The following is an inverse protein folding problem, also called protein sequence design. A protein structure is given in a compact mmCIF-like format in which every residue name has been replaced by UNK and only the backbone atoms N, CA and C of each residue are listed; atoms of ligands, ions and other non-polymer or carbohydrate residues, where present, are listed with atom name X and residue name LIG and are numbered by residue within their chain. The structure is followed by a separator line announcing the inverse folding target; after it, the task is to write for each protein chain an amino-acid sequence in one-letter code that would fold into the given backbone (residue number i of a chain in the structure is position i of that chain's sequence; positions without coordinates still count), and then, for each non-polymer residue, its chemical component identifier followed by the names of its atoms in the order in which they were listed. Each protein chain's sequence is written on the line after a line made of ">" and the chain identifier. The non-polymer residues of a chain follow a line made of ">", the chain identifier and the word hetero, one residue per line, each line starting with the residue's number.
data_IF_845939461074
#
_entry.id   IF_845939461074
#
_cell.length_a   1.000
_cell.length_b   1.000
_cell.length_c   1.000
_cell.angle_alpha   90.00
_cell.angle_beta   90.00
_cell.angle_gamma   90.00
#
_symmetry.space_group_name_H-M   'P 1'
#
loop_
_entity.id
_entity.type
_entity.pdbx_description
1 polymer ?
#
# COMPACT_ATOMS: atom_id res chain seq x y z
N UNK A 1 -28.29 -43.84 -6.59
CA UNK A 1 -27.84 -43.30 -5.25
C UNK A 1 -25.99 -43.17 -5.55
N UNK A 2 -25.82 -41.94 -5.90
CA UNK A 2 -24.11 -41.64 -5.98
C UNK A 2 -23.73 -40.76 -4.50
N UNK A 3 -23.13 -41.46 -4.58
CA UNK A 3 -21.73 -40.62 -3.65
C UNK A 3 -21.16 -39.25 -4.04
N UNK A 4 -21.44 -38.45 -3.54
CA UNK A 4 -20.43 -37.27 -3.76
C UNK A 4 -19.82 -37.22 -2.45
N UNK A 5 -18.26 -37.37 -3.00
CA UNK A 5 -17.45 -36.64 -1.50
C UNK A 5 -16.95 -35.50 -1.88
N UNK A 6 -17.72 -34.68 -0.53
CA UNK A 6 -17.08 -34.14 -0.85
C UNK A 6 -15.75 -33.39 -0.04
N UNK A 7 -14.50 -33.25 -0.59
CA UNK A 7 -13.64 -32.43 0.45
C UNK A 7 -13.33 -31.25 0.53
N UNK A 8 -13.58 -30.97 1.65
CA UNK A 8 -13.19 -29.66 2.34
C UNK A 8 -11.95 -29.03 2.99
N UNK A 9 -11.31 -28.44 2.15
CA UNK A 9 -9.78 -28.35 2.40
C UNK A 9 -10.33 -26.57 3.83
N UNK A 10 -9.99 -27.35 4.61
CA UNK A 10 -10.21 -26.39 5.76
C UNK A 10 -8.60 -25.54 5.57
N UNK A 11 -9.00 -24.57 5.66
CA UNK A 11 -7.64 -23.49 5.30
C UNK A 11 -7.52 -23.09 7.28
N UNK A 12 -6.82 -23.36 7.56
CA UNK A 12 -6.19 -23.06 9.06
C UNK A 12 -5.28 -21.92 8.80
N UNK A 13 -5.74 -20.96 9.51
CA UNK A 13 -4.62 -20.04 9.31
C UNK A 13 -4.34 -19.96 10.97
N UNK A 14 -3.07 -20.72 10.72
CA UNK A 14 -1.89 -20.68 11.62
C UNK A 14 -1.48 -19.36 12.27
N UNK A 15 -1.90 -19.20 13.87
CA UNK A 15 -1.43 -17.99 14.65
C UNK A 15 -0.68 -18.55 15.22
N UNK A 16 0.81 -18.41 14.80
CA UNK A 16 2.11 -18.60 15.72
C UNK A 16 2.15 -17.57 16.89
N UNK A 17 1.74 -18.57 17.99
CA UNK A 17 2.21 -17.96 19.48
C UNK A 17 3.89 -17.70 19.60
N UNK A 18 4.28 -16.58 19.78
CA UNK A 18 5.67 -16.55 20.23
C UNK A 18 5.99 -16.34 21.68
N UNK A 19 6.26 -17.48 21.80
CA UNK A 19 6.42 -17.43 23.60
C UNK A 19 7.96 -17.70 23.71
N UNK A 20 8.86 -16.52 24.32
CA UNK A 20 10.02 -16.24 24.20
C UNK A 20 10.63 -16.94 25.14
N UNK A 21 12.08 -16.94 25.24
CA UNK A 21 13.24 -17.98 26.06
C UNK A 21 14.47 -17.42 25.78
N UNK A 22 15.38 -17.12 26.83
CA UNK A 22 16.76 -16.24 26.71
C UNK A 22 17.75 -17.32 26.43
N UNK A 23 18.27 -17.20 25.04
CA UNK A 23 19.51 -18.17 25.44
C UNK A 23 20.99 -16.61 24.81
N UNK A 24 21.79 -17.10 25.77
CA UNK A 24 23.11 -16.46 25.95
C UNK A 24 24.22 -16.49 24.76
N UNK A 25 25.01 -15.65 24.64
CA UNK A 25 26.14 -15.62 24.78
C UNK A 25 26.72 -15.94 22.79
N UNK A 26 27.84 -15.08 22.51
CA UNK A 26 28.99 -14.89 21.62
C UNK A 26 29.53 -13.70 20.84
N UNK A 27 30.07 -13.30 21.85
CA UNK A 27 31.07 -11.84 20.80
C UNK A 27 32.14 -12.53 19.82
N UNK A 28 32.03 -12.26 18.60
CA UNK A 28 33.84 -12.30 17.81
C UNK A 28 34.18 -10.74 17.61
N UNK A 29 34.97 -10.44 17.50
CA UNK A 29 35.43 -9.18 17.16
C UNK A 29 35.73 -9.79 15.68
N UNK A 30 35.54 -8.75 15.03
CA UNK A 30 35.95 -8.53 13.92
C UNK A 30 37.30 -7.70 13.62
N UNK A 31 38.71 -8.02 13.87
CA UNK A 31 39.65 -7.37 13.58
C UNK A 31 39.34 -6.47 12.19
N UNK A 32 39.46 -5.23 12.58
CA UNK A 32 40.07 -3.95 11.19
C UNK A 32 41.30 -3.88 11.60
N UNK A 33 41.89 -4.01 10.39
CA UNK A 33 43.86 -3.57 9.97
C UNK A 33 43.19 -1.86 9.46
N UNK A 34 44.38 -1.07 10.42
CA UNK A 34 44.51 0.59 10.82
C UNK A 34 45.54 0.54 8.98
N UNK A 35 44.99 1.31 8.57
CA UNK A 35 45.89 1.91 7.20
C UNK A 35 46.57 3.06 7.53
N UNK A 36 48.30 2.70 7.34
CA UNK A 36 49.14 3.55 7.88
C UNK A 36 48.52 4.89 7.20
N UNK A 37 48.72 5.88 8.15
CA UNK A 37 48.82 7.52 7.67
C UNK A 37 50.33 8.03 7.23
N UNK A 38 50.47 8.14 5.88
CA UNK A 38 51.97 8.66 5.35
C UNK A 38 51.59 10.41 5.69
N UNK A 39 52.75 10.75 6.67
CA UNK A 39 52.94 12.23 6.58
C UNK A 39 52.97 12.86 5.35
N UNK A 40 52.19 13.90 5.40
CA UNK A 40 52.49 15.21 4.26
C UNK A 40 52.73 16.39 5.21
N UNK A 41 54.08 16.82 4.99
CA UNK A 41 54.51 17.64 5.21
C UNK A 41 54.06 19.19 5.17
N UNK A 42 54.07 19.89 6.72
CA UNK A 42 53.45 21.28 7.05
C UNK A 42 54.25 22.13 6.13
N UNK A 43 53.32 22.71 5.49
CA UNK A 43 54.09 23.96 4.78
C UNK A 43 53.22 25.33 5.08
N UNK A 44 54.13 26.36 5.77
CA UNK A 44 53.41 27.58 5.67
C UNK A 44 53.43 28.39 4.67
N UNK A 45 52.14 29.08 4.39
CA UNK A 45 51.16 29.40 3.26
C UNK A 45 50.37 30.48 3.63
N UNK A 46 50.92 31.62 3.68
CA UNK A 46 50.37 33.15 3.54
C UNK A 46 48.65 33.07 3.96
N UNK A 47 48.41 34.42 4.32
CA UNK A 47 47.05 34.69 4.60
C UNK A 47 46.15 35.28 3.09
N UNK A 48 45.61 34.03 2.76
CA UNK A 48 45.04 33.96 1.48
C UNK A 48 43.54 34.84 2.05
N UNK A 49 43.13 35.78 0.89
CA UNK A 49 41.86 36.76 1.09
C UNK A 49 41.09 35.14 1.47
N UNK A 50 39.73 35.41 2.27
CA UNK A 50 38.60 34.70 2.18
C UNK A 50 37.44 34.53 1.12
N UNK A 51 37.65 33.69 0.39
CA UNK A 51 36.56 33.55 -0.89
C UNK A 51 34.81 34.28 -0.17
N UNK A 52 34.70 35.18 -1.04
CA UNK A 52 33.56 35.65 -0.34
C UNK A 52 32.19 34.19 -0.70
N UNK A 53 31.92 33.85 0.55
CA UNK A 53 30.89 32.75 0.60
C UNK A 53 29.65 32.94 -0.53
N UNK A 54 29.44 32.43 -1.63
CA UNK A 54 28.65 33.02 -2.19
C UNK A 54 27.09 33.25 -1.71
N UNK A 55 26.32 33.97 -2.21
CA UNK A 55 25.36 34.68 -1.41
C UNK A 55 24.63 33.25 -1.30
N UNK A 56 23.77 33.41 -0.24
CA UNK A 56 22.79 31.89 0.34
C UNK A 56 21.54 31.61 -0.98
N UNK A 57 21.19 32.48 -2.12
CA UNK A 57 20.25 32.59 -3.09
C UNK A 57 21.02 31.79 -3.86
N UNK A 58 22.33 31.52 -4.27
CA UNK A 58 23.58 30.51 -5.14
C UNK A 58 23.90 28.78 -4.34
N UNK A 59 23.55 28.87 -3.58
CA UNK A 59 24.10 27.63 -3.11
C UNK A 59 22.85 26.45 -4.08
N UNK A 60 23.41 25.98 -4.28
CA UNK A 60 22.43 24.74 -4.92
C UNK A 60 21.11 23.99 -3.64
N UNK A 61 20.22 23.85 -3.96
CA UNK A 61 19.14 23.72 -3.29
C UNK A 61 19.57 22.24 -2.47
N UNK A 62 19.19 21.97 -1.46
CA UNK A 62 19.88 20.66 -0.83
C UNK A 62 19.16 19.43 -1.01
N UNK A 63 17.82 19.67 -1.53
CA UNK A 63 16.77 19.48 -1.97
C UNK A 63 16.87 19.01 -3.29
N UNK A 64 17.64 19.36 -4.32
CA UNK A 64 17.27 19.38 -5.42
C UNK A 64 18.71 19.28 -6.41
N UNK A 65 19.55 18.17 -5.48
CA UNK A 65 21.44 18.10 -6.20
C UNK A 65 21.33 17.53 -7.34
N UNK A 66 19.96 16.52 -7.93
CA UNK A 66 19.52 16.38 -9.33
C UNK A 66 19.13 17.25 -9.96
N UNK A 67 18.72 18.61 -9.70
CA UNK A 67 17.87 19.60 -10.93
C UNK A 67 16.14 19.35 -10.32
N UNK A 68 15.65 19.60 -10.57
CA UNK A 68 14.12 20.40 -10.44
C UNK A 68 13.29 18.84 -10.17
N UNK A 69 12.39 18.56 -9.42
CA UNK A 69 11.24 18.06 -9.21
C UNK A 69 10.52 17.03 -10.11
N UNK A 70 10.58 16.49 -10.77
CA UNK A 70 9.70 15.74 -12.26
C UNK A 70 8.27 16.49 -11.89
N UNK A 71 7.51 16.65 -12.73
CA UNK A 71 5.37 16.46 -12.53
C UNK A 71 5.16 15.32 -12.19
N UNK A 72 4.17 15.54 -11.57
CA UNK A 72 3.29 13.97 -11.09
C UNK A 72 3.12 13.46 -12.66
N UNK A 73 3.53 12.27 -13.00
CA UNK A 73 2.92 11.30 -14.21
C UNK A 73 1.55 10.73 -14.13
N UNK A 74 1.06 10.92 -12.73
CA UNK A 74 -0.46 10.71 -12.57
C UNK A 74 -1.51 11.95 -11.52
N UNK A 75 -2.84 12.02 -11.78
CA UNK A 75 -3.53 12.26 -11.16
C UNK A 75 -4.52 11.30 -10.44
N UNK A 76 -4.61 11.47 -9.20
CA UNK A 76 -5.57 10.42 -9.18
C UNK A 76 -7.19 10.65 -9.46
N UNK A 77 -7.46 9.30 -10.27
CA UNK A 77 -8.94 9.40 -10.79
C UNK A 77 -9.55 8.70 -9.46
N UNK A 78 -10.29 9.83 -8.95
CA UNK A 78 -11.25 9.61 -8.42
C UNK A 78 -12.62 8.27 -9.36
N UNK A 79 -13.08 7.41 -8.49
CA UNK A 79 -13.49 6.30 -9.31
C UNK A 79 -15.29 7.41 -9.34
N UNK A 80 -15.13 7.37 -10.76
CA UNK A 80 -16.39 8.62 -11.33
C UNK A 80 -17.78 7.31 -11.31
N UNK A 81 -18.31 7.95 -10.16
CA UNK A 81 -19.76 7.03 -10.69
C UNK A 81 -20.65 7.26 -11.89
N UNK A 82 -20.39 6.32 -12.40
CA UNK A 82 -20.88 6.46 -13.92
C UNK A 82 -22.36 6.98 -14.13
N UNK A 83 -22.37 7.59 -15.22
CA UNK A 83 -24.01 7.43 -14.96
C UNK A 83 -24.95 6.65 -15.47
N UNK A 84 -26.08 6.39 -14.50
CA UNK A 84 -26.66 5.23 -14.36
C UNK A 84 -26.61 4.36 -15.27
N UNK A 85 -26.37 3.51 -15.95
CA UNK A 85 -26.40 2.60 -17.03
C UNK A 85 -27.58 1.26 -16.55
N UNK A 86 -27.79 0.80 -17.23
CA UNK A 86 -28.72 -0.38 -17.20
C UNK A 86 -28.32 -1.64 -16.22
N UNK A 87 -28.65 -2.20 -15.44
CA UNK A 87 -27.70 -3.12 -15.23
C UNK A 87 -27.64 -3.93 -15.63
N UNK A 88 -26.38 -4.71 -15.87
CA UNK A 88 -25.96 -5.80 -16.53
C UNK A 88 -26.95 -7.25 -15.75
N UNK A 89 -27.21 -8.18 -16.65
CA UNK A 89 -28.09 -9.61 -15.96
C UNK A 89 -26.95 -10.07 -14.94
N UNK A 90 -27.22 -10.55 -13.83
CA UNK A 90 -26.72 -11.18 -12.87
C UNK A 90 -26.04 -12.69 -13.29
N UNK A 91 -24.86 -12.61 -12.70
CA UNK A 91 -24.15 -14.36 -12.86
C UNK A 91 -24.63 -14.85 -11.98
N UNK A 92 -25.64 -15.87 -11.61
CA UNK A 92 -26.25 -16.06 -10.47
C UNK A 92 -25.78 -17.15 -10.05
N UNK A 93 -24.31 -17.83 -10.87
CA UNK A 93 -24.05 -19.02 -10.42
C UNK A 93 -22.56 -18.39 -9.61
N UNK A 94 -21.88 -17.33 -9.93
CA UNK A 94 -20.90 -16.19 -9.15
C UNK A 94 -21.57 -15.84 -7.82
N UNK A 95 -22.65 -15.15 -8.09
CA UNK A 95 -23.36 -14.78 -6.95
C UNK A 95 -23.92 -15.33 -5.75
N UNK A 96 -24.43 -16.77 -6.39
CA UNK A 96 -24.71 -18.01 -5.70
C UNK A 96 -23.79 -18.51 -4.39
N UNK A 97 -22.03 -18.62 -5.35
CA UNK A 97 -21.01 -19.17 -5.01
C UNK A 97 -20.83 -18.44 -3.88
N UNK A 98 -20.62 -16.72 -4.28
CA UNK A 98 -19.67 -16.02 -3.14
C UNK A 98 -21.00 -15.93 -1.97
N UNK A 99 -22.39 -15.94 -2.13
CA UNK A 99 -23.27 -15.89 -1.14
C UNK A 99 -22.95 -17.34 0.21
N UNK A 100 -22.53 -18.21 -0.78
CA UNK A 100 -22.96 -18.70 0.32
C UNK A 100 -21.08 -19.19 1.26
N UNK A 101 -20.05 -18.63 0.30
CA UNK A 101 -18.83 -18.47 1.25
C UNK A 101 -19.23 -17.03 2.37
N UNK A 102 -19.58 -16.21 1.59
CA UNK A 102 -20.16 -14.92 2.98
C UNK A 102 -20.75 -15.29 3.98
N UNK A 103 -21.98 -16.47 3.91
CA UNK A 103 -22.46 -17.00 5.07
C UNK A 103 -21.53 -17.99 5.70
N UNK A 104 -21.10 -18.52 5.15
CA UNK A 104 -19.93 -19.83 5.68
C UNK A 104 -18.74 -19.23 6.79
N UNK A 105 -18.40 -17.69 6.06
CA UNK A 105 -16.99 -17.15 6.83
C UNK A 105 -17.53 -16.21 8.05
N UNK A 106 -18.58 -15.53 7.45
CA UNK A 106 -19.43 -14.59 8.74
C UNK A 106 -19.34 -15.01 9.94
N UNK A 107 -18.90 -14.36 11.18
CA UNK A 107 -18.83 -14.32 12.42
C UNK A 107 -19.74 -13.77 12.98
N UNK A 108 -21.36 -13.82 13.26
CA UNK A 108 -21.94 -13.18 13.83
C UNK A 108 -21.63 -12.90 15.46
N UNK A 109 -22.25 -11.40 15.52
CA UNK A 109 -21.94 -10.58 16.71
C UNK A 109 -22.78 -10.86 17.52
N UNK A 110 -23.69 -11.76 17.85
CA UNK A 110 -24.59 -12.40 18.14
C UNK A 110 -25.06 -13.64 18.38
N UNK A 111 -25.33 -14.66 18.96
CA UNK A 111 -25.63 -16.19 19.03
C UNK A 111 -27.25 -15.82 18.06
N UNK A 112 -27.46 -16.51 17.31
CA UNK A 112 -29.31 -16.51 16.69
C UNK A 112 -29.43 -15.76 15.74
N UNK A 113 -28.45 -14.66 15.73
CA UNK A 113 -28.24 -13.78 14.53
C UNK A 113 -27.99 -14.35 13.11
N UNK A 114 -28.45 -14.19 11.98
CA UNK A 114 -28.52 -14.37 10.77
C UNK A 114 -27.80 -13.23 9.84
N UNK A 115 -27.61 -13.62 8.56
CA UNK A 115 -26.65 -13.30 7.49
C UNK A 115 -27.65 -12.65 6.58
N UNK A 116 -27.62 -11.71 5.84
CA UNK A 116 -28.90 -11.12 4.82
C UNK A 116 -27.41 -10.64 3.79
N UNK A 117 -27.32 -11.24 2.38
CA UNK A 117 -26.25 -11.23 1.68
C UNK A 117 -27.27 -10.84 0.35
N UNK A 118 -26.86 -9.77 -0.25
CA UNK A 118 -27.53 -8.99 -1.74
C UNK A 118 -26.13 -8.45 -2.13
N UNK A 119 -26.68 -8.40 -3.78
CA UNK A 119 -25.97 -7.74 -4.48
C UNK A 119 -26.49 -6.52 -5.24
N UNK A 120 -25.66 -5.50 -5.48
CA UNK A 120 -25.75 -4.44 -5.75
C UNK A 120 -26.13 -4.44 -7.73
N UNK A 121 -25.99 -3.24 -7.73
CA UNK A 121 -26.03 -3.40 -9.92
C UNK A 121 -24.72 -3.39 -10.03
N UNK A 122 -24.51 -3.95 -11.33
CA UNK A 122 -23.74 -4.13 -12.52
C UNK A 122 -23.68 -3.27 -13.30
N UNK A 123 -23.10 -2.20 -12.92
CA UNK A 123 -22.50 -0.65 -14.49
C UNK A 123 -21.66 -1.50 -15.52
N UNK A 124 -20.63 -2.09 -15.31
CA UNK A 124 -19.57 -2.24 -16.30
C UNK A 124 -19.84 -3.62 -17.21
N UNK A 125 -20.64 -2.93 -18.52
CA UNK A 125 -21.26 -3.91 -19.79
C UNK A 125 -20.49 -3.58 -20.75
N UNK A 126 -18.50 -2.95 -20.98
CA UNK A 126 -17.86 -3.54 -21.22
C UNK A 126 -16.68 -4.78 -20.89
N UNK A 127 -15.82 -5.15 -21.51
CA UNK A 127 -14.49 -5.59 -21.61
C UNK A 127 -13.74 -5.26 -20.17
N UNK A 128 -13.47 -5.79 -19.37
CA UNK A 128 -12.11 -4.82 -18.06
C UNK A 128 -11.19 -4.85 -19.08
N UNK A 129 -10.57 -3.70 -18.95
CA UNK A 129 -9.61 -2.99 -18.99
C UNK A 129 -8.21 -3.12 -18.40
N UNK A 130 -8.47 -2.42 -16.48
CA UNK A 130 -8.09 -2.79 -15.71
C UNK A 130 -8.45 -3.25 -14.48
N UNK A 131 -7.24 -3.58 -13.69
CA UNK A 131 -7.76 -3.95 -12.67
C UNK A 131 -6.57 -3.49 -11.59
N UNK A 132 -6.96 -3.25 -10.27
CA UNK A 132 -5.95 -2.91 -9.68
C UNK A 132 -6.35 -3.45 -8.48
N UNK A 133 -5.77 -4.20 -7.68
CA UNK A 133 -5.60 -4.56 -6.22
C UNK A 133 -4.65 -4.26 -5.41
N UNK A 134 -4.45 -3.91 -4.02
CA UNK A 134 -3.98 -3.43 -3.37
C UNK A 134 -4.20 -4.40 -1.93
N UNK A 135 -3.46 -5.38 -1.15
CA UNK A 135 -3.43 -5.82 0.11
C UNK A 135 -1.89 -5.23 0.97
N UNK A 136 -2.15 -5.42 2.05
CA UNK A 136 -1.59 -5.15 3.29
C UNK A 136 -1.38 -5.47 5.01
N UNK A 137 -0.56 -5.88 5.47
CA UNK A 137 -0.77 -6.20 6.94
C UNK A 137 0.15 -4.76 7.46
N UNK A 138 -0.40 -4.40 8.42
CA UNK A 138 -0.07 -3.24 9.23
C UNK A 138 1.01 -4.17 10.54
N UNK A 139 1.13 -5.38 10.89
CA UNK A 139 1.71 -6.03 11.56
C UNK A 139 2.86 -6.69 10.27
N UNK A 140 3.84 -6.11 10.57
CA UNK A 140 4.54 -6.04 9.32
C UNK A 140 4.95 -4.97 8.57
N UNK A 141 4.19 -4.31 8.09
CA UNK A 141 4.57 -2.85 7.28
C UNK A 141 4.15 -3.65 6.25
N UNK A 142 3.61 -4.51 5.76
CA UNK A 142 3.50 -5.14 4.23
C UNK A 142 2.47 -4.12 3.13
N UNK A 143 3.02 -4.30 2.10
CA UNK A 143 1.98 -3.49 1.33
C UNK A 143 2.39 -4.26 -0.26
N UNK A 144 1.03 -4.87 -0.82
CA UNK A 144 1.14 -5.57 -2.36
C UNK A 144 0.38 -4.43 -3.13
N UNK A 145 0.87 -3.81 -3.95
CA UNK A 145 0.28 -3.07 -5.35
C UNK A 145 0.26 -3.81 -6.36
N UNK A 146 -0.85 -4.23 -7.49
CA UNK A 146 -0.81 -5.30 -8.48
C UNK A 146 -1.38 -4.63 -9.70
N UNK A 147 -1.25 -3.96 -10.48
CA UNK A 147 -2.21 -4.04 -11.66
C UNK A 147 -2.11 -4.91 -12.75
N UNK A 148 -3.38 -5.38 -13.33
CA UNK A 148 -3.38 -6.26 -14.40
C UNK A 148 -4.41 -5.37 -15.20
N UNK A 149 -3.25 -4.96 -16.22
CA UNK A 149 -4.30 -4.04 -17.41
C UNK A 149 -3.79 -4.25 -18.84
N UNK A 150 -4.74 -3.92 -19.96
CA UNK A 150 -4.56 -4.09 -21.06
C UNK A 150 -5.25 -2.67 -22.05
N UNK A 151 -4.65 -1.86 -22.55
CA UNK A 151 -4.80 -0.97 -23.95
C UNK A 151 -5.44 -0.97 -24.79
N UNK A 152 -5.25 -2.61 -25.34
CA UNK A 152 -6.47 -2.98 -26.23
C UNK A 152 -7.26 -4.28 -25.83
N UNK A 153 -8.72 -4.17 -26.03
CA UNK A 153 -9.65 -5.06 -25.81
C UNK A 153 -9.15 -6.42 -26.43
N UNK A 154 -8.37 -6.38 -28.11
CA UNK A 154 -8.27 -7.76 -28.34
C UNK A 154 -7.20 -8.50 -28.19
N UNK A 155 -6.36 -7.92 -27.22
CA UNK A 155 -5.11 -8.79 -27.43
C UNK A 155 -5.54 -10.18 -26.11
N UNK A 156 -4.45 -10.50 -26.57
CA UNK A 156 -4.53 -12.12 -26.02
C UNK A 156 -3.90 -12.44 -25.09
N UNK A 157 -3.74 -11.50 -23.93
CA UNK A 157 -2.95 -11.27 -22.89
C UNK A 157 -2.98 -10.02 -22.06
N UNK A 158 -3.37 -9.75 -20.60
CA UNK A 158 -2.93 -8.61 -19.63
C UNK A 158 -1.45 -8.34 -19.51
N UNK A 159 -0.98 -7.13 -19.49
CA UNK A 159 0.21 -6.80 -19.07
C UNK A 159 0.04 -6.95 -17.21
N UNK A 160 0.13 -7.15 -16.32
CA UNK A 160 0.99 -7.51 -14.89
C UNK A 160 1.95 -6.77 -14.43
N UNK A 161 1.51 -5.62 -13.70
CA UNK A 161 2.75 -4.77 -13.11
C UNK A 161 2.55 -5.23 -11.42
N UNK A 162 3.46 -5.54 -10.63
CA UNK A 162 3.51 -5.87 -9.24
C UNK A 162 4.40 -5.13 -8.26
N UNK A 163 4.19 -3.92 -7.86
CA UNK A 163 4.72 -3.20 -6.58
C UNK A 163 4.81 -3.88 -5.23
N UNK A 164 6.11 -4.48 -4.73
CA UNK A 164 5.68 -5.41 -3.39
C UNK A 164 6.73 -4.81 -1.95
N UNK A 165 6.40 -4.74 -1.04
CA UNK A 165 7.04 -4.75 -0.45
C UNK A 165 6.97 -6.29 0.91
N UNK A 166 7.74 -7.23 0.54
CA UNK A 166 7.64 -8.48 1.16
C UNK A 166 7.86 -8.46 2.83
N UNK A 167 7.13 -8.92 3.65
CA UNK A 167 7.28 -9.44 5.18
C UNK A 167 8.60 -9.43 5.30
N UNK A 168 8.90 -8.56 6.52
CA UNK A 168 10.24 -8.71 7.01
C UNK A 168 10.21 -10.12 7.94
N UNK A 169 9.40 -10.85 8.35
CA UNK A 169 9.14 -12.05 8.48
C UNK A 169 9.22 -13.31 7.74
N UNK A 170 9.17 -12.81 6.27
CA UNK A 170 9.22 -14.24 5.30
C UNK A 170 10.76 -14.56 5.87
N UNK A 171 10.83 -15.91 5.84
CA UNK A 171 11.63 -17.13 5.73
C UNK A 171 13.11 -16.97 5.01
N UNK A 172 12.92 -15.79 3.95
CA UNK A 172 13.86 -16.01 2.92
C UNK A 172 14.87 -14.36 3.01
N UNK A 173 16.02 -14.42 3.48
CA UNK A 173 16.69 -13.07 3.60
C UNK A 173 17.23 -12.78 2.29
N UNK A 174 16.89 -13.92 1.44
CA UNK A 174 17.73 -13.24 0.12
C UNK A 174 16.65 -12.50 -1.17
N UNK A 175 15.28 -12.24 -0.40
CA UNK A 175 14.09 -11.55 -1.00
C UNK A 175 14.08 -10.30 -0.82
N UNK A 176 14.32 -9.07 -1.66
CA UNK A 176 14.81 -7.75 -1.36
C UNK A 176 13.76 -7.31 -0.73
N UNK A 177 13.86 -5.93 0.25
CA UNK A 177 13.19 -5.54 1.07
C UNK A 177 12.04 -5.06 0.12
N UNK A 178 12.02 -4.42 -1.44
CA UNK A 178 11.24 -4.24 -2.35
C UNK A 178 11.23 -4.59 -3.41
N UNK A 179 10.16 -4.67 -4.19
CA UNK A 179 10.18 -5.31 -5.48
C UNK A 179 9.81 -4.42 -6.39
N UNK A 180 10.02 -4.38 -7.50
CA UNK A 180 9.17 -4.18 -8.74
C UNK A 180 9.43 -5.33 -9.97
N UNK A 181 7.47 -6.13 -10.12
CA UNK A 181 8.15 -7.12 -10.64
C UNK A 181 6.90 -6.85 -12.25
N UNK A 182 6.99 -7.85 -13.25
CA UNK A 182 6.45 -7.79 -14.29
C UNK A 182 5.97 -9.34 -14.80
N UNK A 183 4.95 -9.49 -15.46
CA UNK A 183 4.05 -10.68 -16.19
C UNK A 183 3.40 -10.52 -17.31
N UNK A 184 2.90 -11.49 -17.91
CA UNK A 184 1.55 -11.39 -18.78
C UNK A 184 0.96 -12.50 -18.29
N UNK A 185 -0.13 -12.30 -18.22
CA UNK A 185 -1.99 -13.28 -18.24
C UNK A 185 -2.43 -13.50 -19.66
N UNK A 186 -2.93 -14.39 -19.64
CA UNK A 186 -3.53 -15.07 -20.68
C UNK A 186 -5.32 -14.12 -20.23
N UNK A 187 -5.74 -13.86 -21.26
CA UNK A 187 -7.24 -12.90 -21.14
C UNK A 187 -8.10 -13.89 -20.84
N UNK A 188 -8.12 -14.85 -21.01
CA UNK A 188 -8.90 -16.53 -20.49
C UNK A 188 -8.75 -16.44 -19.20
N UNK A 189 -7.77 -16.59 -18.53
CA UNK A 189 -7.32 -16.48 -17.20
C UNK A 189 -8.10 -15.31 -16.41
N UNK A 190 -7.97 -14.70 -16.77
CA UNK A 190 -8.74 -13.11 -16.11
C UNK A 190 -10.14 -13.55 -16.36
N UNK A 191 -10.97 -13.49 -17.42
CA UNK A 191 -12.12 -13.51 -17.69
C UNK A 191 -12.57 -14.61 -17.23
N UNK A 192 -11.78 -16.14 -16.54
CA UNK A 192 -13.06 -16.80 -15.87
C UNK A 192 -13.19 -16.60 -14.19
N UNK A 193 -11.93 -15.29 -13.60
CA UNK A 193 -12.15 -14.92 -12.57
C UNK A 193 -13.21 -13.80 -11.79
N UNK A 194 -13.39 -12.97 -13.46
CA UNK A 194 -14.08 -12.04 -13.59
C UNK A 194 -15.27 -12.20 -13.26
N UNK A 195 -16.34 -12.87 -12.97
CA UNK A 195 -18.00 -13.05 -12.75
C UNK A 195 -17.88 -12.94 -11.15
N UNK A 196 -16.72 -14.38 -10.69
CA UNK A 196 -16.61 -13.98 -8.94
C UNK A 196 -15.89 -12.66 -8.66
N UNK A 197 -15.19 -11.96 -9.39
CA UNK A 197 -14.62 -10.40 -8.50
C UNK A 197 -15.54 -9.37 -8.64
N UNK A 198 -16.38 -9.49 -9.59
CA UNK A 198 -17.80 -8.82 -10.28
C UNK A 198 -18.52 -8.71 -8.73
N UNK A 199 -19.34 -9.94 -8.61
CA UNK A 199 -19.64 -10.35 -7.78
C UNK A 199 -20.12 -9.89 -6.40
N UNK A 200 -18.57 -10.47 -5.72
CA UNK A 200 -17.64 -10.32 -4.95
C UNK A 200 -17.79 -8.51 -4.71
N UNK A 201 -17.17 -7.64 -5.35
CA UNK A 201 -17.36 -6.18 -5.19
C UNK A 201 -18.70 -5.63 -5.31
N UNK A 202 -19.81 -6.04 -5.73
CA UNK A 202 -21.49 -5.95 -5.66
C UNK A 202 -21.74 -6.26 -4.26
N UNK A 203 -21.57 -7.12 -3.41
CA UNK A 203 -22.28 -7.44 -2.48
C UNK A 203 -22.20 -7.08 -1.04
N UNK A 204 -23.58 -7.23 -0.96
CA UNK A 204 -23.54 -6.33 0.84
C UNK A 204 -24.15 -7.03 1.87
N UNK A 205 -23.47 -7.20 3.10
CA UNK A 205 -23.64 -7.90 4.15
C UNK A 205 -24.71 -7.39 5.41
N UNK A 206 -25.31 -7.79 5.80
CA UNK A 206 -26.22 -7.17 6.48
C UNK A 206 -26.40 -8.36 7.35
N UNK A 207 -25.65 -8.27 8.91
CA UNK A 207 -26.16 -9.19 10.05
C UNK A 207 -27.67 -9.04 10.52
N UNK A 208 -28.75 -9.86 10.33
CA UNK A 208 -29.83 -9.97 10.94
C UNK A 208 -30.26 -10.75 12.17
N UNK A 209 -30.30 -9.11 13.31
CA UNK A 209 -30.14 -9.85 15.01
C UNK A 209 -31.50 -10.36 15.38
N UNK A 210 -31.33 -11.57 16.13
CA UNK A 210 -32.93 -12.18 16.50
C UNK A 210 -33.13 -11.31 17.14
N UNK A 211 -34.94 -11.66 16.91
CA UNK A 211 -36.14 -11.22 17.65
C UNK A 211 -36.31 -11.28 19.41
N UNK A 212 -35.32 -12.40 19.84
CA UNK A 212 -35.51 -12.53 21.28
C UNK A 212 -34.12 -11.87 21.72
N UNK A 213 -34.63 -10.51 22.76
CA UNK A 213 -33.19 -9.96 23.30
C UNK A 213 -32.06 -10.83 24.20
N UNK A 214 -31.70 -11.52 24.03
CA UNK A 214 -30.65 -12.81 24.13
C UNK A 214 -29.50 -11.57 24.46
N UNK A 215 -29.01 -11.62 25.48
CA UNK A 215 -28.00 -10.72 25.89
C UNK A 215 -26.83 -11.14 26.25
N UNK A 216 -25.87 -11.86 24.92
CA UNK A 216 -24.90 -11.93 24.55
C UNK A 216 -24.09 -11.04 23.31
N UNK A 217 -23.05 -10.78 23.46
CA UNK A 217 -22.33 -10.01 22.33
C UNK A 217 -21.03 -11.77 22.51
N UNK A 218 -21.17 -12.18 20.94
CA UNK A 218 -20.19 -12.70 20.81
C UNK A 218 -18.52 -12.01 20.34
N UNK A 219 -18.35 -12.29 21.65
CA UNK A 219 -16.70 -10.57 21.06
C UNK A 219 -15.94 -11.37 20.04
N UNK A 220 -15.94 -11.07 19.17
CA UNK A 220 -14.70 -11.04 17.50
C UNK A 220 -13.69 -10.02 17.50
N UNK A 221 -12.40 -10.25 17.90
CA UNK A 221 -11.67 -8.95 17.57
C UNK A 221 -10.65 -9.86 17.28
N UNK A 222 -9.68 -9.65 15.72
CA UNK A 222 -8.31 -9.82 15.69
C UNK A 222 -7.94 -8.26 15.88
N UNK A 223 -6.67 -8.33 16.41
CA UNK A 223 -5.50 -7.07 16.77
C UNK A 223 -4.58 -7.10 15.33
N UNK A 224 -4.92 -7.87 14.71
CA UNK A 224 -4.56 -7.53 12.77
C UNK A 224 -4.77 -6.54 12.66
N UNK A 225 -4.29 -5.41 11.90
CA UNK A 225 -4.90 -4.85 11.10
C UNK A 225 -4.83 -5.04 9.68
N UNK A 226 -5.35 -5.05 8.65
CA UNK A 226 -5.36 -5.37 7.60
C UNK A 226 -6.00 -4.44 6.15
N UNK A 227 -5.09 -4.27 5.29
CA UNK A 227 -5.61 -3.48 3.79
C UNK A 227 -6.13 -4.39 2.80
N UNK A 228 -6.77 -3.77 2.45
CA UNK A 228 -7.25 -4.22 1.10
C UNK A 228 -8.23 -3.67 0.03
N UNK A 229 -7.86 -3.46 -1.00
CA UNK A 229 -8.43 -3.16 -2.23
C UNK A 229 -8.60 -3.42 -3.56
N UNK A 230 -9.90 -3.40 -3.92
CA UNK A 230 -9.63 -4.04 -5.56
C UNK A 230 -10.47 -3.02 -6.38
N UNK A 231 -10.13 -2.51 -7.32
CA UNK A 231 -10.51 -1.80 -7.85
C UNK A 231 -10.59 -2.34 -9.67
N UNK A 232 -11.74 -2.05 -10.51
CA UNK A 232 -12.07 -2.61 -11.38
C UNK A 232 -11.93 -1.55 -12.70
N UNK A 233 -12.05 -1.31 -13.67
CA UNK A 233 -12.33 -0.73 -14.81
C UNK A 233 -12.11 -1.13 -15.95
N UNK A 234 -13.46 -0.76 -16.83
CA UNK A 234 -13.66 -1.28 -17.79
C UNK A 234 -12.76 -0.54 -19.26
N UNK A 235 -12.92 -0.95 -20.34
CA UNK A 235 -12.86 -0.36 -21.62
C UNK A 235 -13.67 1.31 -22.06
N UNK A 236 -14.69 1.66 -21.12
CA UNK A 236 -15.53 2.74 -21.46
C UNK A 236 -15.47 3.56 -20.41
N UNK A 237 -13.89 3.10 -19.86
CA UNK A 237 -13.48 4.20 -18.36
C UNK A 237 -14.39 3.79 -16.62
N UNK A 238 -15.42 3.14 -16.93
CA UNK A 238 -15.91 3.15 -15.43
C UNK A 238 -14.97 2.19 -14.45
N UNK A 239 -15.98 2.63 -13.60
CA UNK A 239 -15.16 1.55 -12.26
C UNK A 239 -15.88 1.26 -11.27
N UNK A 240 -15.32 0.14 -10.55
CA UNK A 240 -15.87 -0.18 -9.34
C UNK A 240 -15.07 -0.28 -8.80
N UNK A 241 -15.00 0.05 -7.66
CA UNK A 241 -14.18 0.07 -6.37
C UNK A 241 -14.85 -0.19 -5.07
N UNK A 242 -13.69 -1.17 -4.16
CA UNK A 242 -13.98 -1.42 -2.57
C UNK A 242 -12.51 -1.20 -2.16
N UNK A 243 -12.73 -0.88 -0.54
CA UNK A 243 -11.68 -0.50 0.10
C UNK A 243 -11.51 -1.44 1.81
N UNK A 244 -11.09 -1.32 2.39
CA UNK A 244 -10.97 -1.51 3.64
C UNK A 244 -9.55 -1.55 3.95
N UNK A 245 -9.75 -1.47 5.38
CA UNK A 245 -8.17 -0.27 6.56
C UNK A 245 -8.61 -0.32 7.64
N UNK A 246 -8.74 -1.68 8.73
CA UNK A 246 -8.77 -1.75 9.99
C UNK A 246 -8.24 -3.04 10.25
N UNK A 247 -8.59 -3.09 11.90
CA UNK A 247 -9.44 -4.24 12.39
C UNK A 247 -9.83 -5.28 11.96
N UNK A 248 -9.82 -6.68 11.43
CA UNK A 248 -11.22 -7.12 11.60
C UNK A 248 -11.70 -7.42 12.99
N UNK A 249 -13.13 -6.83 13.01
CA UNK A 249 -14.03 -6.90 13.86
C UNK A 249 -14.92 -7.57 13.36
N UNK A 250 -15.81 -7.44 14.30
CA UNK A 250 -17.50 -8.09 13.97
C UNK A 250 -18.18 -6.60 12.88
N UNK A 251 -18.24 -5.79 13.37
CA UNK A 251 -19.09 -5.00 12.30
C UNK A 251 -17.79 -4.40 11.06
N UNK A 252 -16.43 -4.97 10.89
CA UNK A 252 -15.62 -4.79 9.68
C UNK A 252 -15.79 -6.05 8.68
N UNK A 253 -16.71 -7.19 9.09
CA UNK A 253 -16.49 -8.22 8.35
C UNK A 253 -17.85 -7.31 7.48
N UNK A 254 -18.19 -7.05 7.31
CA UNK A 254 -19.42 -6.64 6.47
C UNK A 254 -18.85 -5.75 5.20
N UNK A 255 -17.81 -4.97 5.39
CA UNK A 255 -16.77 -4.75 4.12
C UNK A 255 -15.48 -5.43 3.66
N UNK A 256 -14.83 -6.10 4.78
CA UNK A 256 -14.07 -7.17 4.50
C UNK A 256 -14.24 -8.22 3.94
N UNK A 257 -15.15 -8.88 4.00
CA UNK A 257 -15.23 -10.57 3.56
C UNK A 257 -15.47 -10.44 1.92
N UNK A 258 -16.42 -9.72 1.41
CA UNK A 258 -16.14 -9.20 -0.24
C UNK A 258 -14.55 -9.00 -0.92
N UNK A 259 -14.29 -8.50 0.07
CA UNK A 259 -12.77 -7.80 -0.44
C UNK A 259 -11.47 -9.65 -0.54
N UNK A 260 -11.97 -10.02 0.41
CA UNK A 260 -11.47 -11.52 0.73
C UNK A 260 -11.09 -12.25 -0.17
N UNK A 261 -12.76 -12.39 -0.39
CA UNK A 261 -13.39 -12.86 -1.45
C UNK A 261 -12.80 -12.74 -2.79
N UNK A 262 -12.92 -11.62 -3.29
CA UNK A 262 -12.42 -10.48 -4.48
C UNK A 262 -10.92 -10.96 -4.41
N UNK A 263 -9.75 -10.90 -3.57
CA UNK A 263 -8.54 -11.15 -3.24
C UNK A 263 -8.47 -12.55 -3.63
N UNK A 264 -9.33 -13.40 -3.13
CA UNK A 264 -9.04 -15.13 -3.54
C UNK A 264 -8.97 -15.57 -4.97
N UNK A 265 -9.84 -15.07 -5.79
CA UNK A 265 -9.89 -15.06 -7.32
C UNK A 265 -8.59 -14.57 -7.71
N UNK A 266 -8.30 -13.20 -7.59
CA UNK A 266 -7.19 -12.76 -7.72
C UNK A 266 -5.96 -13.14 -7.88
N UNK A 267 -5.76 -13.87 -6.69
CA UNK A 267 -4.35 -14.47 -6.36
C UNK A 267 -4.39 -15.98 -7.09
N UNK A 268 -5.48 -16.49 -6.90
CA UNK A 268 -5.54 -17.37 -8.12
C UNK A 268 -4.94 -17.27 -9.60
N UNK A 269 -5.03 -15.89 -10.33
CA UNK A 269 -4.05 -15.56 -11.32
C UNK A 269 -2.49 -15.11 -10.59
N UNK A 270 -2.39 -14.34 -9.87
CA UNK A 270 -1.22 -13.49 -9.88
C UNK A 270 -0.41 -14.53 -8.81
N UNK A 271 -0.27 -15.29 -8.10
CA UNK A 271 0.48 -15.97 -7.22
C UNK A 271 1.42 -16.90 -7.99
N UNK A 272 0.87 -17.47 -9.37
CA UNK A 272 1.35 -18.34 -10.50
C UNK A 272 1.90 -17.42 -11.72
N UNK A 273 1.69 -16.43 -11.77
CA UNK A 273 2.59 -15.57 -12.63
C UNK A 273 4.35 -15.74 -12.47
N UNK A 274 4.75 -15.90 -13.79
CA UNK A 274 6.41 -16.08 -13.77
C UNK A 274 6.81 -14.52 -14.09
N UNK A 275 7.19 -14.39 -12.76
CA UNK A 275 7.18 -12.50 -12.50
C UNK A 275 8.52 -12.82 -12.60
N UNK A 276 9.12 -11.40 -13.13
CA UNK A 276 10.20 -10.94 -14.08
C UNK A 276 10.59 -9.50 -12.98
N UNK A 277 11.87 -9.47 -12.34
CA UNK A 277 12.11 -8.09 -11.82
C UNK A 277 12.63 -7.55 -12.52
N UNK A 278 12.65 -5.79 -11.90
CA UNK A 278 13.39 -4.66 -12.83
C UNK A 278 12.46 -3.28 -12.00
N UNK A 279 13.63 -2.56 -12.41
CA UNK A 279 13.46 -1.36 -11.53
C UNK A 279 12.03 -0.36 -11.95
N UNK A 280 11.15 0.24 -10.79
CA UNK A 280 10.86 0.85 -11.09
C UNK A 280 10.88 1.92 -12.07
N UNK A 281 10.00 2.09 -13.20
CA UNK A 281 10.08 3.27 -14.16
C UNK A 281 8.84 3.56 -15.03
N UNK A 282 9.25 4.71 -15.72
CA UNK A 282 7.47 4.79 -16.69
C UNK A 282 6.03 4.38 -15.69
N UNK A 283 5.16 3.30 -16.18
CA UNK A 283 4.13 2.85 -16.06
C UNK A 283 4.00 2.34 -15.13
N UNK A 284 5.57 1.83 -14.06
CA UNK A 284 5.39 1.30 -12.62
C UNK A 284 5.06 2.36 -11.67
N UNK A 285 6.09 3.31 -12.23
CA UNK A 285 5.84 4.90 -11.17
C UNK A 285 4.36 5.48 -11.33
N UNK A 286 4.21 5.05 -12.87
CA UNK A 286 2.84 6.11 -12.51
C UNK A 286 1.79 5.28 -12.15
N UNK A 287 1.60 3.79 -11.82
CA UNK A 287 0.80 3.09 -10.80
C UNK A 287 0.66 3.80 -9.59
N UNK A 288 2.57 3.73 -9.07
CA UNK A 288 2.34 4.04 -7.71
C UNK A 288 1.99 5.33 -7.58
N UNK A 289 2.58 6.61 -7.86
CA UNK A 289 1.99 7.67 -7.90
C UNK A 289 0.24 7.71 -7.79
N UNK A 290 -0.72 7.43 -8.77
CA UNK A 290 -2.00 7.33 -8.83
C UNK A 290 -2.18 6.31 -7.16
N UNK A 291 -1.51 5.57 -6.90
CA UNK A 291 -2.08 4.67 -5.71
C UNK A 291 -1.79 5.37 -4.64
N UNK A 292 -0.74 5.78 -4.68
CA UNK A 292 0.07 6.91 -3.55
C UNK A 292 -1.29 7.99 -3.14
N UNK A 293 -1.67 8.50 -4.12
CA UNK A 293 -2.09 10.18 -4.31
C UNK A 293 -3.71 9.84 -3.48
N UNK A 294 -3.99 8.28 -4.09
CA UNK A 294 -5.21 8.08 -3.95
C UNK A 294 -5.45 8.09 -2.36
N UNK A 295 -4.27 7.08 -1.67
CA UNK A 295 -4.27 6.44 -0.14
C UNK A 295 -4.04 7.68 0.89
N UNK A 296 -3.69 8.96 0.13
CA UNK A 296 -3.01 9.99 0.63
C UNK A 296 -4.14 11.11 0.91
N UNK A 297 -5.27 11.01 0.19
CA UNK A 297 -6.53 11.65 0.06
C UNK A 297 -7.48 11.15 0.52
N UNK A 298 -8.11 9.43 0.83
CA UNK A 298 -8.84 9.05 0.94
C UNK A 298 -9.41 8.29 2.42
N UNK A 299 -8.05 8.70 3.54
CA UNK A 299 -8.28 7.97 4.61
C UNK A 299 -8.10 8.73 5.56
N UNK A 300 -9.45 9.19 6.26
CA UNK A 300 -9.61 9.82 7.04
C UNK A 300 -9.79 9.28 8.31
N UNK A 301 -9.37 7.87 8.34
CA UNK A 301 -9.38 7.05 9.91
C UNK A 301 -8.29 6.82 10.05
N UNK A 302 -8.28 7.02 11.28
CA UNK A 302 -7.12 6.89 12.21
C UNK A 302 -6.53 5.91 12.28
N UNK A 303 -6.83 4.54 12.24
CA UNK A 303 -6.71 3.47 12.40
C UNK A 303 -5.75 3.02 11.15
N UNK A 304 -5.93 3.43 9.86
CA UNK A 304 -5.70 2.92 8.91
C UNK A 304 -4.13 4.05 8.60
N UNK A 305 -3.64 4.33 9.37
CA UNK A 305 -2.31 5.34 9.71
C UNK A 305 -1.33 4.51 9.02
N UNK A 306 -0.92 3.17 9.09
CA UNK A 306 0.21 2.59 9.06
C UNK A 306 0.11 2.11 7.13
N UNK A 307 -0.95 2.19 6.68
CA UNK A 307 -1.22 1.99 4.55
C UNK A 307 -0.25 3.13 4.50
N UNK A 308 -0.78 4.52 4.98
CA UNK A 308 0.25 5.52 4.46
C UNK A 308 1.94 5.60 5.07
N UNK A 309 2.04 4.92 6.13
CA UNK A 309 3.37 5.17 5.82
C UNK A 309 4.04 4.07 5.31
N UNK A 310 3.59 2.74 4.97
CA UNK A 310 3.91 2.12 3.70
C UNK A 310 4.12 2.58 2.52
N UNK A 311 2.73 3.26 2.16
CA UNK A 311 3.16 4.29 0.65
C UNK A 311 4.30 5.37 0.99
N UNK A 312 4.62 5.72 1.91
CA UNK A 312 5.50 6.85 2.02
C UNK A 312 6.42 5.97 2.59
N UNK A 313 7.16 4.86 2.73
CA UNK A 313 8.26 4.26 2.68
C UNK A 313 8.41 3.61 1.38
N UNK A 314 7.53 3.20 0.52
CA UNK A 314 7.34 2.90 -0.94
C UNK A 314 7.73 3.89 -1.97
N UNK A 315 7.14 4.93 -1.69
CA UNK A 315 7.99 6.29 -2.45
C UNK A 315 9.07 6.56 -2.60
N UNK A 316 9.64 6.64 -1.15
CA UNK A 316 11.42 6.07 -1.10
C UNK A 316 12.17 5.10 -1.52
N UNK A 317 11.67 4.21 -1.47
CA UNK A 317 12.19 2.60 -2.21
C UNK A 317 12.06 2.60 -3.77
N UNK A 318 11.03 3.51 -4.42
CA UNK A 318 10.44 3.13 -5.82
C UNK A 318 11.50 4.51 -6.10
N UNK A 319 12.41 5.62 -5.63
CA UNK A 319 12.44 6.88 -5.82
C UNK A 319 11.75 7.41 -6.84
N UNK A 320 10.34 8.05 -6.58
CA UNK A 320 8.95 8.56 -7.01
C UNK A 320 9.56 10.44 -6.75
N UNK A 321 10.36 10.35 -7.24
CA UNK A 321 11.13 12.34 -7.15
C UNK A 321 9.69 12.99 -7.47
N UNK A 322 8.68 13.00 -7.96
CA UNK A 322 7.68 13.70 -8.61
C UNK A 322 6.52 13.38 -7.10
N UNK A 323 6.90 12.65 -6.23
CA UNK A 323 5.56 12.85 -5.14
C UNK A 323 6.18 14.11 -3.76
N UNK A 324 7.93 14.40 -4.31
CA UNK A 324 7.83 15.20 -2.86
C UNK A 324 7.47 16.18 -2.69
N UNK A 325 6.50 17.08 -3.73
CA UNK A 325 5.92 18.33 -3.00
C UNK A 325 4.61 17.51 -2.69
N UNK A 326 4.29 16.37 -2.63
CA UNK A 326 3.20 16.12 -1.85
C UNK A 326 3.26 15.30 -0.64
N UNK A 327 4.78 15.54 0.04
CA UNK A 327 4.92 14.50 0.61
C UNK A 327 5.57 15.76 1.57
N UNK A 328 5.92 17.11 1.08
CA UNK A 328 6.03 18.13 1.74
C UNK A 328 4.89 18.55 2.38
N UNK A 329 3.51 18.50 1.84
CA UNK A 329 2.44 19.05 2.07
C UNK A 329 1.35 18.10 3.45
N UNK A 330 2.34 16.90 3.62
CA UNK A 330 1.82 16.03 4.80
C UNK A 330 2.75 16.68 6.18
N UNK A 331 3.68 16.91 5.53
CA UNK A 331 4.80 17.39 6.85
C UNK A 331 4.37 18.78 7.26
N UNK A 332 3.73 19.56 6.54
CA UNK A 332 2.90 20.96 7.09
C UNK A 332 1.81 20.55 8.28
N UNK A 333 1.52 19.51 8.17
CA UNK A 333 0.21 19.01 9.05
C UNK A 333 0.44 19.25 10.54
N UNK A 334 -0.27 20.41 11.63
CA UNK A 334 -0.12 20.38 12.89
C UNK A 334 -0.29 19.18 13.69
N UNK A 335 0.42 18.44 14.78
CA UNK A 335 0.20 17.56 15.56
C UNK A 335 -1.12 17.67 16.29
N UNK A 336 -2.07 16.71 15.88
CA UNK A 336 -3.29 16.73 16.59
C UNK A 336 -3.31 16.62 18.04
N UNK A 337 -4.13 17.23 18.76
CA UNK A 337 -4.28 16.83 20.49
C UNK A 337 -4.82 15.40 20.19
N UNK A 338 -4.22 14.80 21.49
CA UNK A 338 -5.24 13.47 22.16
C UNK A 338 -4.58 11.91 21.21
N UNK A 339 -4.98 11.19 21.27
CA UNK A 339 -4.50 9.97 20.71
C UNK A 339 -4.29 9.69 20.00
N UNK A 340 -4.52 10.63 18.92
CA UNK A 340 -4.21 10.29 17.41
C UNK A 340 -2.45 10.80 17.16
N UNK A 341 -1.94 11.63 17.60
CA UNK A 341 -0.67 12.18 18.25
C UNK A 341 0.61 10.83 17.69
N UNK A 342 0.17 9.34 18.37
CA UNK A 342 1.20 8.80 17.89
C UNK A 342 0.81 8.10 16.60
N UNK A 343 0.14 8.18 15.87
CA UNK A 343 -0.54 7.84 14.17
C UNK A 343 0.05 9.25 13.46
N UNK A 344 0.02 10.09 13.86
CA UNK A 344 0.79 11.59 13.02
C UNK A 344 2.35 11.21 13.26
N UNK A 345 2.46 11.10 14.37
CA UNK A 345 4.02 11.14 14.78
C UNK A 345 4.69 9.93 13.53
N UNK A 346 4.30 8.55 13.43
CA UNK A 346 4.70 7.29 12.78
C UNK A 346 4.73 7.89 11.10
N UNK A 347 3.97 8.77 10.93
CA UNK A 347 3.67 9.31 9.54
C UNK A 347 4.41 10.44 9.15
N UNK A 348 4.94 11.51 10.03
CA UNK A 348 5.75 12.55 10.18
C UNK A 348 7.31 11.39 9.86
N UNK A 349 7.61 10.77 10.95
CA UNK A 349 9.05 9.74 10.47
C UNK A 349 9.13 9.22 9.09
N UNK A 350 7.89 8.27 8.80
CA UNK A 350 7.95 7.83 7.56
C UNK A 350 8.18 8.93 6.48
N UNK A 351 7.03 10.04 6.28
CA UNK A 351 7.25 11.04 5.55
C UNK A 351 8.97 11.55 5.13
N UNK A 352 9.65 11.53 6.69
CA UNK A 352 10.29 12.72 6.65
C UNK A 352 12.01 11.13 6.16
N UNK A 353 11.74 9.98 6.36
CA UNK A 353 12.57 9.41 5.82
C UNK A 353 12.10 8.63 4.09
N UNK A 354 11.39 9.06 3.88
CA UNK A 354 11.01 8.83 2.22
C UNK A 354 11.71 10.28 1.54
N UNK A 355 11.50 11.46 2.55
CA UNK A 355 12.21 12.55 1.41
C UNK A 355 13.89 12.86 1.80
N UNK A 356 14.60 11.79 2.66
CA UNK A 356 16.10 11.92 2.67
C UNK A 356 16.41 11.21 1.78
N UNK A 357 15.14 9.40 1.84
CA UNK A 357 15.69 9.20 -0.12
C UNK A 357 15.74 9.47 -0.52
N UNK A 358 14.30 10.20 -1.32
CA UNK A 358 14.37 10.87 -2.46
C UNK A 358 14.52 12.06 -2.70
N UNK A 359 15.67 12.77 -1.69
CA UNK A 359 16.21 13.98 -1.64
C UNK A 359 17.53 13.66 -2.03
N UNK A 360 17.98 13.00 -1.00
CA UNK A 360 19.84 12.88 -0.30
C UNK A 360 20.10 13.35 0.23
N UNK A 361 18.99 14.42 1.44
CA UNK A 361 19.59 14.92 2.24
C UNK A 361 18.61 14.58 3.65
N UNK A 362 19.09 14.98 4.78
CA UNK A 362 18.44 14.17 6.31
C UNK A 362 18.47 15.42 7.13
N UNK A 363 17.37 16.14 7.74
CA UNK A 363 17.87 17.17 8.10
C UNK A 363 17.18 16.88 9.65
N UNK A 364 16.77 15.78 10.00
CA UNK A 364 17.39 15.27 11.71
C UNK A 364 17.84 15.00 12.11
N UNK A 365 19.05 14.94 11.78
CA UNK A 365 20.78 14.89 12.37
C UNK A 365 20.78 16.32 12.21
N UNK A 366 21.75 17.04 13.65
CA UNK A 366 22.74 18.05 12.95
C UNK A 366 23.93 17.70 12.98
N UNK A 367 24.54 18.46 12.48
CA UNK A 367 25.99 18.70 12.24
C UNK A 367 27.07 17.87 13.26
N UNK A 368 26.71 17.24 14.33
CA UNK A 368 27.20 16.42 15.22
C UNK A 368 26.70 15.60 15.41
N UNK A 369 25.92 14.78 14.47
CA UNK A 369 25.51 13.64 14.19
C UNK A 369 23.88 13.55 15.40
N UNK A 370 23.54 14.37 16.24
CA UNK A 370 22.68 14.07 17.22
C UNK A 370 21.39 14.21 16.63
N UNK A 371 20.43 13.72 17.24
CA UNK A 371 18.90 13.96 16.19
C UNK A 371 17.93 14.62 17.33
N UNK A 372 17.53 15.29 15.84
CA UNK A 372 16.77 16.85 16.13
C UNK A 372 15.26 16.10 16.20
N UNK A 373 14.50 17.20 17.45
CA UNK A 373 12.83 17.33 17.04
C UNK A 373 12.54 16.88 15.73
N UNK A 374 11.03 16.04 15.59
CA UNK A 374 10.51 15.99 14.06
C UNK A 374 9.84 16.95 13.97
N UNK A 375 9.53 17.68 14.52
CA UNK A 375 8.78 18.88 13.91
C UNK A 375 10.04 20.35 13.59
N UNK A 376 10.90 20.18 14.49
CA UNK A 376 12.21 21.03 13.77
C UNK A 376 12.69 20.27 12.16
N UNK A 377 12.79 19.29 12.47
CA UNK A 377 13.42 18.80 11.07
C UNK A 377 12.69 18.56 9.68
N UNK A 378 10.85 18.18 10.06
CA UNK A 378 9.79 18.75 9.00
C UNK A 378 9.75 20.25 8.73
N UNK A 379 9.43 21.37 9.69
CA UNK A 379 10.13 22.22 9.31
C UNK A 379 11.20 23.05 7.95
N UNK A 380 12.38 22.45 8.16
CA UNK A 380 13.85 22.29 7.64
C UNK A 380 13.22 21.78 6.32
N UNK A 381 12.80 20.57 6.42
CA UNK A 381 12.29 20.04 4.78
C UNK A 381 11.18 20.91 4.35
N UNK A 382 10.04 21.42 4.78
CA UNK A 382 9.19 22.19 3.88
C UNK A 382 9.92 23.78 3.80
N UNK A 383 10.21 23.89 4.53
CA UNK A 383 11.36 25.73 3.93
C UNK A 383 12.63 25.70 2.80
N UNK A 384 13.38 24.27 2.78
CA UNK A 384 14.30 23.87 1.49
C UNK A 384 13.53 23.65 0.46
N UNK A 385 12.92 22.36 0.74
CA UNK A 385 12.66 21.54 -0.56
C UNK A 385 10.81 22.59 -1.09
N UNK A 386 10.58 23.76 -0.38
CA UNK A 386 9.51 24.09 -0.89
C UNK A 386 9.86 25.20 -1.95
N UNK A 387 11.57 25.25 -1.66
CA UNK A 387 11.80 26.24 -2.57
C UNK A 387 11.96 25.96 -3.75
N UNK A 388 11.92 24.67 -4.44
CA UNK A 388 12.31 23.84 -5.35
C UNK A 388 10.60 23.91 -6.21
N UNK A 389 10.46 24.64 -6.83
CA UNK A 389 9.43 24.15 -8.34
C UNK A 389 9.32 23.61 -9.04
N UNK A 390 7.80 22.60 -8.88
CA UNK A 390 7.54 21.46 -9.52
C UNK A 390 7.96 22.35 -11.03
N UNK A 391 8.70 21.04 -11.62
CA UNK A 391 8.92 21.59 -13.38
C UNK A 391 7.00 21.52 -14.21
N UNK A 392 7.31 22.91 -14.64
CA UNK A 392 5.85 23.50 -15.55
C UNK A 392 5.52 21.89 -15.98
N UNK A 393 3.87 21.75 -15.81
CA UNK A 393 3.72 20.83 -16.82
C UNK A 393 3.39 21.25 -18.04
#
# INVERSE_FOLDING_TARGET
>A
MRNVRHVGVVLVLGVAACGGAPGAGGANPVTTTAGSAEKATKGAGEAGDAIPKAPESQQPNRCAKGGPFPALSATPKPATEPTPLPCRASDKAAESSVAAEMRAQFKPTRPGSTLDVSFGCDGLDQPIAKLVYERGAGHGNQLEIVQISRSDPAAASYDVIGIREPSPFMSNPKTPPFQVVRAKVPTDAVHARMPFVRAALRTTLREVLPKSGLTGYAAFGSSSTMHALVRIEDAAGRSIEKKYSDAIDSDGQGQYLPLLRADAEIRQIVDKLPWQDGPASGDELELFEERFLAAMVESPAQDAWWVRAAHLELAGRAGARSLVPSILGLLDTPRPEGPSSDAWERKQEAAMEALAKLTGWDPRKDAKGATRPIEAAARDFVAECGKVSPAAR
#
